data_IF_515743167027
#
_entry.id   IF_515743167027
#
_cell.length_a   1.000
_cell.length_b   1.000
_cell.length_c   1.000
_cell.angle_alpha   90.00
_cell.angle_beta   90.00
_cell.angle_gamma   90.00
#
_symmetry.space_group_name_H-M   'P 1'
#
loop_
_entity.id
_entity.type
_entity.pdbx_description
1 polymer ?
#
# COMPACT_ATOMS: atom_id res chain seq x y z
N UNK A 1 5.86 -17.06 -16.82
CA UNK A 1 5.42 -16.69 -17.97
C UNK A 1 3.81 -17.00 -18.08
N UNK A 2 2.61 -16.47 -18.97
CA UNK A 2 1.17 -16.50 -19.68
C UNK A 2 1.47 -17.55 -20.16
N UNK A 3 2.28 -18.17 -20.73
CA UNK A 3 2.19 -19.73 -21.85
C UNK A 3 2.15 -20.76 -20.34
N UNK A 4 2.56 -20.70 -19.59
CA UNK A 4 2.40 -21.65 -18.28
C UNK A 4 0.87 -21.47 -17.85
N UNK A 5 0.03 -20.90 -17.76
CA UNK A 5 -1.01 -20.41 -17.69
C UNK A 5 -2.08 -20.85 -18.63
N UNK A 6 -3.17 -21.63 -18.90
CA UNK A 6 -4.17 -22.48 -19.89
C UNK A 6 -5.15 -22.18 -19.00
N UNK A 7 -6.42 -22.03 -20.24
CA UNK A 7 -7.98 -22.26 -19.27
C UNK A 7 -8.05 -23.94 -19.35
N UNK A 8 -8.28 -24.88 -18.52
CA UNK A 8 -8.99 -25.91 -18.83
C UNK A 8 -9.73 -26.30 -19.85
N UNK A 9 -9.58 -27.73 -20.69
CA UNK A 9 -11.26 -27.72 -21.46
C UNK A 9 -12.42 -27.62 -20.44
N UNK A 10 -13.26 -27.48 -21.65
CA UNK A 10 -14.64 -26.96 -20.91
C UNK A 10 -15.00 -28.59 -20.19
N UNK A 11 -15.71 -28.06 -19.20
CA UNK A 11 -16.13 -29.20 -18.24
C UNK A 11 -14.73 -30.14 -17.40
N UNK A 12 -13.65 -29.50 -17.21
CA UNK A 12 -12.52 -29.87 -16.69
C UNK A 12 -11.97 -28.89 -15.30
N UNK A 13 -11.61 -29.30 -14.24
CA UNK A 13 -11.08 -28.29 -13.34
C UNK A 13 -9.14 -28.03 -13.84
N UNK A 14 -8.85 -27.24 -13.61
CA UNK A 14 -7.46 -26.92 -13.89
C UNK A 14 -6.58 -27.74 -12.54
N UNK A 15 -6.02 -28.42 -13.10
CA UNK A 15 -4.48 -28.97 -12.00
C UNK A 15 -3.27 -28.02 -11.54
N UNK A 16 -3.19 -26.61 -11.57
CA UNK A 16 -2.78 -25.73 -10.93
C UNK A 16 -3.29 -25.75 -9.43
N UNK A 17 -2.51 -25.81 -8.42
CA UNK A 17 -2.61 -25.46 -7.41
C UNK A 17 -3.28 -23.96 -7.06
N UNK A 18 -3.96 -23.64 -5.85
CA UNK A 18 -4.45 -22.23 -5.48
C UNK A 18 -3.46 -21.76 -5.47
N UNK A 19 -3.49 -20.39 -5.33
CA UNK A 19 -2.27 -19.27 -4.51
C UNK A 19 -1.01 -19.38 -5.32
N UNK A 20 -1.05 -20.17 -6.43
CA UNK A 20 0.20 -20.20 -7.24
C UNK A 20 1.14 -18.88 -8.01
N UNK A 21 0.19 -17.96 -7.68
CA UNK A 21 0.58 -16.34 -8.36
C UNK A 21 1.22 -15.66 -6.67
N UNK A 22 2.56 -15.75 -6.41
CA UNK A 22 2.50 -14.89 -4.87
C UNK A 22 2.75 -12.96 -5.83
N UNK A 23 2.06 -12.24 -4.59
CA UNK A 23 2.41 -10.76 -4.55
C UNK A 23 3.75 -10.71 -4.17
N UNK A 24 4.06 -9.14 -4.82
CA UNK A 24 5.39 -8.98 -4.47
C UNK A 24 5.07 -8.23 -2.54
N UNK A 25 6.31 -8.64 -1.92
CA UNK A 25 6.51 -8.18 -0.56
C UNK A 25 6.07 -6.51 -0.69
N UNK A 26 5.33 -6.28 0.43
CA UNK A 26 5.38 -4.87 1.36
C UNK A 26 6.55 -4.46 2.29
N UNK A 27 6.97 -3.60 2.38
CA UNK A 27 7.59 -2.78 3.19
C UNK A 27 6.98 -0.97 3.55
N UNK A 28 5.97 -1.31 4.89
CA UNK A 28 5.65 0.18 5.02
C UNK A 28 5.69 0.32 6.53
N UNK A 29 6.59 1.61 6.35
CA UNK A 29 6.95 2.14 7.88
C UNK A 29 6.19 3.49 7.80
N UNK A 30 5.78 4.18 9.21
CA UNK A 30 5.09 5.13 9.12
C UNK A 30 5.46 5.70 10.32
N UNK A 31 5.77 7.21 10.52
CA UNK A 31 6.12 7.68 11.80
C UNK A 31 5.35 9.15 12.45
N UNK A 32 5.18 9.19 13.06
CA UNK A 32 4.33 10.01 13.92
C UNK A 32 4.92 11.15 14.90
N UNK A 33 4.86 12.37 14.88
CA UNK A 33 5.57 13.20 16.28
C UNK A 33 4.52 14.31 16.71
N UNK A 34 4.69 14.07 17.57
CA UNK A 34 3.21 15.38 18.60
C UNK A 34 4.00 15.77 19.84
N UNK A 35 3.92 17.12 19.46
CA UNK A 35 4.50 17.89 21.00
C UNK A 35 3.48 18.99 21.33
N UNK A 36 2.78 19.06 22.79
CA UNK A 36 2.09 20.01 23.09
C UNK A 36 2.76 20.83 23.79
N UNK A 37 2.90 22.42 23.33
CA UNK A 37 3.26 23.92 24.32
C UNK A 37 2.29 24.28 25.14
N UNK A 38 2.36 24.25 26.01
CA UNK A 38 1.70 24.96 27.11
C UNK A 38 2.25 26.30 26.64
N UNK A 39 1.14 27.16 26.42
CA UNK A 39 1.28 28.73 26.45
C UNK A 39 0.94 29.83 27.44
N UNK A 40 0.01 29.31 28.04
CA UNK A 40 -0.84 29.88 29.24
C UNK A 40 -1.34 28.89 30.41
N UNK A 41 -1.59 29.12 31.39
CA UNK A 41 -2.64 28.06 32.47
C UNK A 41 -3.77 27.57 31.49
N UNK A 42 -4.77 28.44 30.63
CA UNK A 42 -5.36 27.86 30.14
C UNK A 42 -5.50 27.30 28.47
N UNK A 43 -4.73 27.55 27.96
CA UNK A 43 -4.23 27.80 26.30
C UNK A 43 -3.08 26.66 25.72
N UNK A 44 -3.30 25.68 25.23
CA UNK A 44 -2.34 25.20 24.33
C UNK A 44 -1.90 25.22 23.17
N UNK A 45 -0.72 24.77 22.16
CA UNK A 45 -1.10 24.61 20.50
C UNK A 45 0.06 23.25 21.10
N UNK A 46 -1.23 22.00 20.05
CA UNK A 46 -0.59 20.90 19.25
C UNK A 46 0.39 20.81 18.26
N UNK A 47 0.91 20.73 17.96
CA UNK A 47 1.51 20.69 16.44
C UNK A 47 2.15 18.82 16.56
N UNK A 48 0.94 18.52 15.69
CA UNK A 48 1.78 17.05 14.70
C UNK A 48 2.51 16.90 13.15
N UNK A 49 3.34 16.01 13.18
CA UNK A 49 3.51 15.83 12.24
C UNK A 49 3.39 14.40 11.41
N UNK A 50 2.97 13.94 10.45
CA UNK A 50 2.94 12.34 10.44
C UNK A 50 3.16 12.18 9.05
N UNK A 51 3.98 11.27 9.19
CA UNK A 51 4.90 10.37 7.53
C UNK A 51 4.48 9.02 7.38
N UNK A 52 3.69 9.21 6.64
CA UNK A 52 3.95 7.10 5.67
C UNK A 52 4.71 7.22 4.48
N UNK A 53 5.26 5.97 4.61
CA UNK A 53 5.81 5.26 4.23
C UNK A 53 7.58 6.49 3.80
N UNK A 54 7.91 6.47 5.24
CA UNK A 54 9.14 7.19 5.58
C UNK A 54 10.19 6.65 4.80
N UNK A 55 10.63 5.79 4.34
CA UNK A 55 11.83 5.29 3.54
C UNK A 55 11.58 5.94 1.80
N UNK A 56 10.38 6.23 1.34
CA UNK A 56 9.00 6.28 0.04
C UNK A 56 9.98 4.79 -0.40
N UNK A 57 9.42 3.55 0.13
CA UNK A 57 9.84 2.65 -0.81
C UNK A 57 8.60 2.53 -1.54
N UNK A 58 8.51 2.17 -3.26
CA UNK A 58 7.62 2.06 -3.89
C UNK A 58 7.34 0.30 -3.25
N UNK A 59 5.73 0.06 -3.31
CA UNK A 59 5.15 -0.92 -2.60
C UNK A 59 4.05 -1.38 -3.88
N UNK A 60 4.56 -2.39 -4.52
CA UNK A 60 4.03 -2.48 -5.84
C UNK A 60 2.76 -3.59 -5.42
N UNK A 61 1.44 -3.56 -6.28
CA UNK A 61 0.65 -4.38 -5.95
C UNK A 61 0.38 -5.58 -6.95
N UNK A 62 -0.71 -6.87 -6.60
CA UNK A 62 -0.72 -7.93 -7.43
C UNK A 62 -1.03 -7.64 -9.04
N UNK A 63 -0.18 -8.03 -9.58
CA UNK A 63 -0.33 -8.19 -10.87
C UNK A 63 -1.47 -8.82 -11.44
N UNK A 64 -1.72 -8.36 -12.65
CA UNK A 64 -3.04 -8.70 -13.66
C UNK A 64 -3.14 -10.41 -13.71
N UNK A 65 -4.08 -10.99 -13.32
CA UNK A 65 -4.37 -12.19 -13.32
C UNK A 65 -5.48 -13.11 -14.07
N UNK A 66 -6.09 -12.26 -14.75
CA UNK A 66 -6.97 -12.18 -15.83
C UNK A 66 -6.45 -12.48 -17.00
N UNK A 67 -6.36 -14.07 -17.66
CA UNK A 67 -5.76 -14.99 -18.59
C UNK A 67 -6.36 -13.88 -20.15
N UNK A 68 -7.63 -13.25 -19.91
CA UNK A 68 -7.93 -12.64 -21.48
C UNK A 68 -7.11 -11.28 -21.51
N UNK A 69 -6.71 -10.86 -20.81
CA UNK A 69 -5.58 -9.76 -20.58
C UNK A 69 -4.20 -9.70 -21.46
N UNK A 70 -4.28 -9.00 -21.98
CA UNK A 70 -2.53 -7.86 -22.64
C UNK A 70 -1.88 -8.03 -21.34
N UNK A 71 -2.07 -7.98 -20.66
CA UNK A 71 -0.99 -7.34 -19.46
C UNK A 71 -1.16 -8.92 -18.14
N UNK A 72 -1.30 -9.56 -18.95
CA UNK A 72 -1.56 -11.36 -18.00
C UNK A 72 -0.25 -11.08 -17.24
N UNK A 73 0.38 -11.12 -15.85
CA UNK A 73 1.38 -11.58 -15.02
C UNK A 73 1.86 -9.69 -14.88
N UNK A 74 2.03 -8.81 -15.67
CA UNK A 74 2.22 -7.48 -15.47
C UNK A 74 1.66 -6.51 -14.09
N UNK A 75 2.51 -6.12 -13.23
CA UNK A 75 1.98 -5.11 -12.54
C UNK A 75 2.09 -3.66 -12.67
N UNK A 76 0.68 -3.01 -13.15
CA UNK A 76 0.24 -1.88 -13.50
C UNK A 76 0.28 -0.59 -12.33
N UNK A 77 -0.17 -1.42 -10.82
CA UNK A 77 0.12 -0.24 -9.65
C UNK A 77 0.70 -0.78 -8.94
N UNK A 78 0.75 0.35 -7.97
CA UNK A 78 1.73 0.51 -6.60
C UNK A 78 0.67 1.34 -5.25
N UNK A 79 1.10 1.04 -4.59
CA UNK A 79 0.73 1.78 -3.13
C UNK A 79 0.92 3.24 -3.19
N UNK A 80 0.05 4.01 -2.13
CA UNK A 80 0.63 5.09 -1.82
C UNK A 80 1.85 5.45 -1.74
N UNK A 81 2.59 6.57 -2.55
CA UNK A 81 3.75 7.26 -2.40
C UNK A 81 3.81 7.87 -1.04
N UNK A 82 5.28 8.24 -0.67
CA UNK A 82 5.40 9.10 0.78
C UNK A 82 4.41 10.24 0.66
N UNK A 83 3.62 9.95 2.13
CA UNK A 83 2.36 11.13 2.06
C UNK A 83 2.99 12.13 3.46
N UNK A 84 2.94 12.93 3.46
CA UNK A 84 3.40 14.25 4.88
C UNK A 84 2.08 15.02 5.10
N UNK A 85 1.59 14.74 6.24
CA UNK A 85 0.70 15.57 6.89
C UNK A 85 1.04 16.16 8.12
N UNK A 86 0.42 17.61 7.81
CA UNK A 86 0.90 18.44 9.23
C UNK A 86 -0.88 19.10 9.75
N UNK A 87 -0.81 18.72 11.36
CA UNK A 87 -1.84 19.42 11.77
C UNK A 87 -1.34 20.27 13.42
N UNK A 88 -2.18 20.94 13.43
CA UNK A 88 -2.13 21.82 14.70
C UNK A 88 -3.32 22.37 15.53
N UNK A 89 -3.39 22.19 16.80
CA UNK A 89 -4.22 22.28 17.36
C UNK A 89 -4.68 23.15 18.16
N UNK A 90 -5.44 24.26 18.57
CA UNK A 90 -5.02 24.96 19.46
C UNK A 90 -6.17 24.86 21.02
N UNK A 91 -5.95 25.03 21.91
CA UNK A 91 -6.99 24.81 23.31
C UNK A 91 -7.07 26.10 24.11
N UNK A 92 -8.09 26.58 24.63
CA UNK A 92 -8.11 27.72 25.02
C UNK A 92 -8.81 27.77 26.82
#
# INVERSE_FOLDING_TARGET
SRAAFTSPTTGTYSTLAPFTVVNPSTLQNDFALTRSFRLSPAQALQVRWEVFNVFNKVNFNAPITSLNSASFGQIQTAGDPRIMQFALKFTF
#
